data_IF_602991292818
#
_entry.id   IF_602991292818
#
_cell.length_a   1.000
_cell.length_b   1.000
_cell.length_c   1.000
_cell.angle_alpha   90.00
_cell.angle_beta   90.00
_cell.angle_gamma   90.00
#
_symmetry.space_group_name_H-M   'P 1'
#
loop_
_entity.id
_entity.type
_entity.pdbx_description
1 polymer ?
#
# COMPACT_ATOMS: atom_id res chain seq x y z
N UNK A 1 -0.22 5.14 -22.60
CA UNK A 1 -0.30 5.34 -22.99
C UNK A 1 0.27 4.54 -22.22
N UNK A 2 0.31 4.56 -22.35
CA UNK A 2 1.69 4.46 -22.07
C UNK A 2 0.90 3.71 -21.24
N UNK A 3 1.05 3.03 -21.44
CA UNK A 3 0.77 2.20 -21.19
C UNK A 3 1.31 1.60 -21.15
N UNK A 4 1.82 1.33 -20.61
CA UNK A 4 2.49 0.16 -20.51
C UNK A 4 2.12 -1.07 -20.77
N UNK A 5 2.15 -0.90 -20.90
CA UNK A 5 1.13 -2.15 -20.58
C UNK A 5 1.08 -2.55 -20.03
N UNK A 6 0.73 -2.98 -19.99
CA UNK A 6 0.38 -3.70 -19.16
C UNK A 6 0.32 -4.81 -19.39
N UNK A 7 0.90 -5.09 -19.69
CA UNK A 7 0.81 -5.70 -19.96
C UNK A 7 0.74 -7.20 -19.01
N UNK A 8 0.34 -6.87 -18.85
CA UNK A 8 -0.25 -7.74 -17.76
C UNK A 8 -0.57 -7.85 -17.70
N UNK A 9 -0.40 -8.45 -17.12
CA UNK A 9 -0.68 -9.39 -16.93
C UNK A 9 -0.76 -9.41 -15.70
N UNK A 10 -0.23 -9.35 -15.07
CA UNK A 10 -0.16 -9.89 -13.45
C UNK A 10 -0.67 -8.43 -12.66
N UNK A 11 -0.94 -7.69 -13.42
CA UNK A 11 -1.67 -6.30 -13.19
C UNK A 11 -2.84 -6.66 -13.10
N UNK A 12 -3.55 -6.73 -11.89
CA UNK A 12 -5.22 -7.06 -11.61
C UNK A 12 -6.05 -5.84 -11.85
N UNK A 13 -5.41 -4.36 -11.55
CA UNK A 13 -6.24 -3.31 -11.93
C UNK A 13 -6.61 -2.71 -10.92
N UNK A 14 -5.91 -3.60 -9.78
CA UNK A 14 -6.06 -2.57 -8.04
C UNK A 14 -5.40 -1.28 -8.30
N UNK A 15 -5.17 0.13 -7.61
CA UNK A 15 -4.84 1.33 -7.41
C UNK A 15 -4.33 0.64 -6.22
N UNK A 16 -3.21 1.40 -5.72
CA UNK A 16 -2.53 1.57 -4.83
C UNK A 16 -2.29 2.91 -4.67
N UNK A 17 -2.16 3.19 -3.14
CA UNK A 17 -1.36 4.97 -3.28
C UNK A 17 -0.59 4.29 -1.83
N UNK A 18 0.70 4.66 -2.05
CA UNK A 18 1.79 4.62 -1.35
C UNK A 18 2.30 5.85 -0.07
N UNK A 19 1.94 6.23 0.72
CA UNK A 19 2.28 7.31 1.41
C UNK A 19 3.71 7.49 2.25
N UNK A 20 4.42 7.52 2.35
CA UNK A 20 5.90 7.60 3.12
C UNK A 20 6.54 8.88 3.49
N UNK A 21 6.89 9.38 4.34
CA UNK A 21 8.12 10.49 4.53
C UNK A 21 9.82 9.69 3.99
N UNK A 22 10.00 8.59 4.57
CA UNK A 22 11.02 7.69 4.27
C UNK A 22 11.10 7.63 2.79
N UNK A 23 12.31 8.34 1.98
CA UNK A 23 12.56 8.35 0.22
C UNK A 23 12.79 6.96 0.07
N UNK A 24 13.54 6.02 0.71
CA UNK A 24 14.13 4.68 0.27
C UNK A 24 12.70 3.86 0.48
N UNK A 25 11.98 4.07 1.56
CA UNK A 25 10.92 3.01 1.57
C UNK A 25 10.06 3.55 1.34
N UNK A 26 9.37 4.14 0.76
CA UNK A 26 8.90 4.90 -0.17
C UNK A 26 9.27 3.63 -1.80
N UNK A 27 10.66 4.00 -2.36
CA UNK A 27 10.76 3.51 -3.33
C UNK A 27 10.54 1.93 -3.18
N UNK A 28 11.36 1.41 -2.00
CA UNK A 28 10.99 -0.02 -1.91
C UNK A 28 10.16 -0.51 -2.04
N UNK A 29 9.03 0.03 -1.50
CA UNK A 29 7.56 -0.37 -0.99
C UNK A 29 6.81 -0.09 -2.53
N UNK A 30 6.90 0.90 -2.68
CA UNK A 30 6.26 1.02 -4.32
C UNK A 30 6.77 0.11 -5.36
N UNK A 31 8.16 -0.55 -5.38
CA UNK A 31 8.60 -1.60 -6.38
C UNK A 31 8.32 -3.07 -5.79
N UNK A 32 7.74 -3.26 -4.66
CA UNK A 32 7.06 -4.76 -4.29
C UNK A 32 6.31 -4.54 -4.15
N UNK A 33 4.96 -3.49 -4.00
CA UNK A 33 4.29 -3.65 -4.56
C UNK A 33 3.74 -3.28 -6.12
N UNK A 34 4.40 -2.66 -6.75
CA UNK A 34 4.04 -2.72 -8.08
C UNK A 34 4.54 -3.82 -9.09
N UNK A 35 4.55 -5.07 -8.51
CA UNK A 35 4.86 -6.48 -8.85
C UNK A 35 3.70 -6.53 -9.55
N UNK A 36 2.74 -6.21 -8.87
CA UNK A 36 1.05 -6.89 -8.88
C UNK A 36 0.10 -6.08 -8.79
N UNK A 37 0.07 -4.78 -8.60
CA UNK A 37 -0.56 -3.71 -8.64
C UNK A 37 -0.17 -2.04 -9.49
N UNK A 38 -1.13 -1.44 -9.65
CA UNK A 38 -0.84 -0.38 -9.95
C UNK A 38 -0.60 0.72 -8.84
N UNK A 39 0.35 0.97 -8.81
CA UNK A 39 0.93 1.84 -7.34
C UNK A 39 1.54 2.95 -7.72
N UNK A 40 1.01 4.32 -6.98
CA UNK A 40 1.07 5.33 -6.90
C UNK A 40 1.88 5.91 -5.56
N UNK A 41 2.96 6.36 -5.88
CA UNK A 41 3.85 7.06 -4.67
C UNK A 41 4.09 8.71 -3.99
N UNK A 42 3.58 8.81 -2.78
CA UNK A 42 3.81 9.85 -2.67
C UNK A 42 4.75 10.54 -1.50
N UNK A 43 5.51 11.11 -1.30
CA UNK A 43 6.29 11.28 -0.49
C UNK A 43 5.88 12.32 0.80
N UNK A 44 5.28 12.99 0.11
CA UNK A 44 4.13 14.06 1.30
C UNK A 44 2.68 13.91 1.54
N UNK A 45 1.69 14.68 2.18
CA UNK A 45 0.24 14.83 2.35
C UNK A 45 0.11 15.43 1.00
N UNK A 46 0.32 16.64 0.43
CA UNK A 46 0.27 17.38 -0.29
C UNK A 46 0.42 16.68 -1.71
N UNK A 47 1.06 15.98 -2.09
CA UNK A 47 1.37 14.93 -3.11
C UNK A 47 0.41 13.57 -2.86
N UNK A 48 -0.19 13.38 -1.70
CA UNK A 48 -0.96 12.10 -1.75
C UNK A 48 -2.32 12.76 -2.40
N UNK A 49 -2.75 14.08 -1.43
CA UNK A 49 -4.09 14.53 -1.92
C UNK A 49 -4.33 14.69 -3.02
N UNK A 50 -3.21 15.29 -3.93
CA UNK A 50 -3.36 15.47 -5.27
C UNK A 50 -3.60 14.20 -6.26
N UNK A 51 -2.50 13.34 -6.13
CA UNK A 51 -3.00 11.89 -6.74
C UNK A 51 -4.58 11.12 -6.17
N UNK A 52 -5.09 11.25 -4.92
CA UNK A 52 -6.41 11.15 -4.76
C UNK A 52 -7.47 11.54 -5.50
N UNK A 53 -6.97 13.14 -5.92
CA UNK A 53 -7.85 13.90 -6.41
C UNK A 53 -8.00 13.72 -8.12
N UNK A 54 -6.85 12.93 -8.73
CA UNK A 54 -6.96 12.35 -9.69
C UNK A 54 -7.49 11.24 -10.32
N UNK A 55 -7.34 10.25 -9.19
CA UNK A 55 -8.12 8.92 -9.84
C UNK A 55 -8.38 8.34 -8.47
N UNK A 56 -9.76 7.65 -8.39
CA UNK A 56 -9.57 6.79 -7.18
C UNK A 56 -8.59 5.58 -6.65
N UNK A 57 -8.49 5.59 -5.87
CA UNK A 57 -7.62 4.39 -5.04
C UNK A 57 -8.21 2.74 -4.52
N UNK A 58 -7.86 2.14 -4.68
CA UNK A 58 -8.32 1.04 -4.05
C UNK A 58 -7.95 0.86 -2.56
N UNK A 59 -6.93 1.23 -1.99
CA UNK A 59 -6.26 0.83 -0.96
C UNK A 59 -4.84 2.13 -0.87
N UNK A 60 -4.99 2.58 0.17
CA UNK A 60 -3.93 3.31 0.64
C UNK A 60 -2.91 2.83 1.73
N UNK A 61 -2.00 2.49 1.40
CA UNK A 61 -0.76 2.50 2.43
C UNK A 61 -0.15 3.31 3.31
N UNK A 62 -0.06 3.70 4.74
CA UNK A 62 0.37 4.70 5.38
C UNK A 62 1.15 4.19 6.23
N UNK A 63 2.78 5.16 5.87
CA UNK A 63 4.00 4.12 6.60
C UNK A 63 4.45 4.62 7.60
N UNK A 64 4.70 4.18 8.89
CA UNK A 64 5.27 4.62 10.14
C UNK A 64 6.03 5.76 9.98
N UNK A 65 6.38 6.37 8.64
CA UNK A 65 7.38 7.23 8.82
C UNK A 65 6.57 8.94 8.91
N UNK A 66 4.92 8.62 8.71
CA UNK A 66 4.46 9.81 8.79
C UNK A 66 4.28 10.90 10.22
N UNK A 67 4.34 11.40 10.33
CA UNK A 67 3.79 11.98 11.86
C UNK A 67 2.28 11.74 11.86
N UNK A 68 1.89 12.22 13.33
CA UNK A 68 0.71 11.58 13.87
C UNK A 68 -0.20 12.79 13.11
N UNK A 69 0.10 13.64 12.95
CA UNK A 69 -0.73 14.56 12.44
C UNK A 69 -0.84 14.34 10.57
N UNK A 70 -0.04 14.26 10.11
CA UNK A 70 -0.12 13.52 8.75
C UNK A 70 -0.68 12.15 8.91
N UNK A 71 -0.46 11.24 9.52
CA UNK A 71 -1.74 10.15 9.62
C UNK A 71 -3.00 10.49 9.70
N UNK A 72 -3.08 11.47 10.51
CA UNK A 72 -4.71 12.28 10.81
C UNK A 72 -5.21 12.46 9.57
N UNK A 73 -4.36 13.06 8.84
CA UNK A 73 -4.91 14.15 8.22
C UNK A 73 -5.21 13.14 6.80
N UNK A 74 -4.24 11.80 6.57
CA UNK A 74 -4.63 10.80 5.63
C UNK A 74 -5.66 10.45 5.70
N UNK A 75 -5.88 10.08 6.91
CA UNK A 75 -7.38 9.43 7.52
C UNK A 75 -8.39 9.98 6.89
N UNK A 76 -8.25 11.06 7.49
CA UNK A 76 -9.51 12.16 6.85
C UNK A 76 -9.67 12.27 5.48
N UNK A 77 -8.77 12.27 4.69
CA UNK A 77 -8.94 12.23 3.23
C UNK A 77 -9.54 10.79 2.56
N UNK A 78 -9.16 9.95 3.56
CA UNK A 78 -9.40 8.63 3.03
C UNK A 78 -11.11 8.27 3.34
N UNK A 79 -11.33 8.33 4.54
CA UNK A 79 -13.26 8.64 4.61
C UNK A 79 -13.69 9.49 3.67
N UNK A 80 -13.23 10.84 2.89
CA UNK A 80 -13.86 11.83 2.37
C UNK A 80 -14.12 11.52 1.34
N UNK A 81 -13.98 10.10 0.72
CA UNK A 81 -13.83 9.54 -0.67
C UNK A 81 -14.90 9.02 -0.66
N UNK A 82 -15.49 8.78 -2.15
CA UNK A 82 -16.72 8.05 -2.17
C UNK A 82 -16.25 7.04 -3.29
N UNK A 83 -16.66 5.99 -3.55
CA UNK A 83 -16.20 5.06 -2.21
C UNK A 83 -15.01 5.31 -1.64
N UNK A 84 -14.80 5.48 -0.35
CA UNK A 84 -13.22 5.45 0.08
C UNK A 84 -13.17 4.33 0.51
N UNK A 85 -11.30 4.78 -0.30
CA UNK A 85 -10.96 3.38 -0.14
C UNK A 85 -10.07 2.64 1.16
N UNK A 86 -9.86 1.37 0.77
CA UNK A 86 -9.34 1.19 2.39
C UNK A 86 -7.89 1.11 2.42
N UNK A 87 -7.46 1.06 3.56
CA UNK A 87 -6.31 1.86 4.88
C UNK A 87 -5.03 0.44 5.05
N UNK A 88 -4.43 0.71 5.07
CA UNK A 88 -3.46 -0.61 5.42
C UNK A 88 -2.37 0.26 6.18
N UNK A 89 -2.20 0.01 7.34
CA UNK A 89 -1.04 1.26 8.08
C UNK A 89 0.16 0.18 8.68
N UNK A 90 1.02 0.71 7.73
CA UNK A 90 2.44 -0.22 8.04
C UNK A 90 3.19 0.29 9.53
N UNK A 91 3.73 -0.53 10.33
CA UNK A 91 3.83 0.12 11.92
C UNK A 91 5.31 -0.73 11.82
N UNK A 92 6.16 0.37 13.27
CA UNK A 92 7.53 -0.72 12.82
C UNK A 92 7.92 -0.97 14.70
N UNK A 93 8.12 -2.34 15.19
CA UNK A 93 8.57 -2.34 16.14
C UNK A 93 8.97 -1.09 17.20
N UNK A 94 9.83 -0.26 16.38
CA UNK A 94 10.94 0.42 17.34
C UNK A 94 10.07 1.85 17.23
N UNK A 95 9.06 1.78 16.39
CA UNK A 95 8.63 3.45 16.32
C UNK A 95 7.41 3.53 17.13
N UNK A 96 7.20 3.82 18.31
CA UNK A 96 6.34 3.96 19.41
C UNK A 96 5.04 3.49 19.32
N UNK A 97 4.55 4.05 19.37
CA UNK A 97 2.59 2.93 19.84
C UNK A 97 2.28 2.44 17.99
N UNK A 98 1.81 1.19 17.59
CA UNK A 98 1.11 1.27 16.48
C UNK A 98 -0.08 1.97 16.30
N UNK A 99 -0.41 2.19 14.97
CA UNK A 99 -1.63 3.00 15.22
C UNK A 99 -2.55 2.15 14.71
N UNK A 100 -4.12 2.17 14.60
CA UNK A 100 -4.98 1.37 14.45
C UNK A 100 -6.19 2.33 13.68
N UNK A 101 -6.31 3.05 12.89
CA UNK A 101 -7.01 4.04 12.86
C UNK A 101 -7.86 3.16 11.20
N UNK A 102 -6.37 2.24 10.80
CA UNK A 102 -6.89 1.35 9.18
C UNK A 102 -7.60 0.57 9.17
N UNK A 103 -7.74 0.05 7.94
CA UNK A 103 -8.68 -1.43 7.73
C UNK A 103 -7.90 -2.67 7.83
N UNK A 104 -6.27 -2.29 7.94
CA UNK A 104 -5.62 -3.63 8.47
C UNK A 104 -3.87 -2.81 8.37
N UNK A 105 -3.93 -3.27 9.76
CA UNK A 105 -2.30 -3.42 10.23
C UNK A 105 -0.62 -4.12 10.12
N UNK A 106 0.06 -3.75 9.84
CA UNK A 106 0.92 -4.67 9.30
C UNK A 106 2.01 -4.12 10.17
N UNK A 107 3.14 -5.49 10.53
CA UNK A 107 4.15 -4.95 10.62
C UNK A 107 5.17 -4.84 10.26
N UNK A 108 5.94 -3.93 9.70
CA UNK A 108 6.92 -4.31 8.86
C UNK A 108 8.09 -5.33 8.87
N UNK A 109 8.57 -5.54 10.40
CA UNK A 109 9.64 -6.49 10.38
C UNK A 109 8.98 -8.24 9.31
N UNK A 110 7.58 -8.76 9.12
CA UNK A 110 7.20 -9.35 8.54
C UNK A 110 8.08 -9.61 7.42
N UNK A 111 8.47 -8.77 6.33
CA UNK A 111 8.67 -8.27 5.24
C UNK A 111 7.97 -8.35 3.61
N UNK A 112 8.75 -8.26 3.02
CA UNK A 112 7.67 -7.99 1.69
C UNK A 112 7.12 -8.56 0.76
N UNK A 113 7.16 -9.74 1.23
CA UNK A 113 5.89 -11.30 0.56
C UNK A 113 4.88 -10.89 1.63
N UNK A 114 5.07 -10.91 3.46
CA UNK A 114 4.13 -10.60 3.72
C UNK A 114 2.92 -9.42 3.46
N UNK A 115 4.15 -8.74 3.54
CA UNK A 115 3.24 -7.29 2.70
C UNK A 115 2.46 -7.46 1.61
N UNK A 116 3.00 -8.18 0.59
CA UNK A 116 2.06 -8.56 -0.75
C UNK A 116 1.01 -9.33 -0.55
N UNK A 117 1.25 -9.86 0.60
CA UNK A 117 -0.29 -10.97 1.07
C UNK A 117 -1.38 -10.16 1.48
N UNK A 118 -1.14 -9.39 2.64
CA UNK A 118 -1.84 -8.56 3.55
C UNK A 118 -2.16 -7.23 2.37
N UNK A 119 -1.79 -6.90 1.50
CA UNK A 119 -2.60 -5.97 0.41
C UNK A 119 -3.02 -6.86 -0.30
N UNK A 120 -2.88 -7.93 -1.10
CA UNK A 120 -3.89 -8.51 -1.53
C UNK A 120 -5.36 -9.14 -0.98
N UNK A 121 -5.20 -9.10 0.48
CA UNK A 121 -6.35 -9.66 1.04
C UNK A 121 -7.27 -8.25 1.17
N UNK A 122 -6.54 -7.56 1.22
CA UNK A 122 -7.44 -5.99 1.46
C UNK A 122 -8.35 -5.40 -0.15
N UNK A 123 -7.28 -5.79 -0.79
CA UNK A 123 -8.08 -5.37 -2.55
C UNK A 123 -8.94 -6.45 -2.28
N UNK A 124 -8.68 -7.88 -2.18
CA UNK A 124 -9.70 -8.94 -2.74
C UNK A 124 -9.18 -9.70 -3.43
N UNK A 125 -7.37 -9.72 -4.09
CA UNK A 125 -7.29 -10.42 -4.93
C UNK A 125 -6.45 -11.18 -4.33
N UNK A 126 -6.65 -12.59 -4.51
CA UNK A 126 -5.91 -13.41 -3.67
C UNK A 126 -4.71 -13.77 -4.45
N UNK A 127 -3.40 -13.59 -3.88
CA UNK A 127 -2.27 -14.07 -4.17
C UNK A 127 -2.21 -15.26 -4.17
N UNK A 128 -1.64 -15.69 -5.58
CA UNK A 128 -1.50 -17.19 -5.93
C UNK A 128 0.07 -17.60 -5.43
N UNK A 129 0.42 -18.72 -4.47
CA UNK A 129 1.46 -19.10 -3.86
C UNK A 129 2.45 -19.27 -5.05
N UNK A 130 4.14 -18.63 -4.46
CA UNK A 130 4.72 -18.74 -5.41
C UNK A 130 5.48 -20.18 -5.73
N UNK A 131 5.16 -20.29 -6.55
CA UNK A 131 6.17 -21.37 -7.22
C UNK A 131 5.32 -22.76 -6.00
N UNK A 132 5.89 -22.79 -6.19
CA UNK A 132 5.26 -23.28 -5.95
C UNK A 132 5.97 -23.83 -4.83
N UNK A 133 5.89 -23.88 -4.58
CA UNK A 133 6.59 -23.91 -3.61
C UNK A 133 5.91 -24.46 -3.48
N UNK A 134 6.82 -24.60 -3.09
CA UNK A 134 6.61 -25.36 -2.45
C UNK A 134 6.61 -26.11 -1.80
N UNK A 135 6.11 -26.57 -2.11
CA UNK A 135 6.22 -26.41 -1.51
C UNK A 135 7.04 -27.26 -0.83
N UNK A 136 7.08 -27.16 -1.06
CA UNK A 136 6.70 -27.80 -0.40
C UNK A 136 7.06 -28.23 -0.25
N UNK A 137 7.38 -28.83 -0.17
CA UNK A 137 6.93 -29.12 -0.24
C UNK A 137 7.46 -29.75 0.26
N UNK A 138 7.98 -29.80 0.35
CA UNK A 138 7.89 -29.94 0.36
C UNK A 138 7.80 -30.26 1.05
#
# INVERSE_FOLDING_TARGET
MRSFPKRGRVNNGAHILVVSRDHMLLQTRALVLGAYFQVEAAGRVPEAEAAMGKQPFDLIVLCYSLSDDEYRKMAELCRSQNPPPKVLTLNAANNGRPRDGGDGEFAVEQGPYELLKKTAELVGFPLKPMGRQPQIQS
#
